data_IF_651584174217
#
_entry.id   IF_651584174217
#
_cell.length_a   1.000
_cell.length_b   1.000
_cell.length_c   1.000
_cell.angle_alpha   90.00
_cell.angle_beta   90.00
_cell.angle_gamma   90.00
#
_symmetry.space_group_name_H-M   'P 1'
#
loop_
_entity.id
_entity.type
_entity.pdbx_description
1 polymer ?
#
# COMPACT_ATOMS: atom_id res chain seq x y z
N UNK A 1 44.94 45.17 11.98
CA UNK A 1 44.22 43.82 11.57
C UNK A 1 45.09 43.66 10.12
N UNK A 2 46.50 42.97 10.18
CA UNK A 2 47.05 42.08 9.25
C UNK A 2 45.79 42.03 7.69
N UNK A 3 46.25 42.04 6.90
CA UNK A 3 45.05 41.66 5.96
C UNK A 3 45.37 39.98 5.14
N UNK A 4 46.66 39.60 5.83
CA UNK A 4 47.02 37.97 5.88
C UNK A 4 46.08 37.51 6.74
N UNK A 5 45.56 37.85 7.86
CA UNK A 5 44.81 37.13 8.80
C UNK A 5 43.17 36.83 8.32
N UNK A 6 43.24 38.09 7.48
CA UNK A 6 41.69 38.11 6.70
C UNK A 6 41.42 37.23 5.66
N UNK A 7 42.75 36.95 5.02
CA UNK A 7 42.57 35.71 3.82
C UNK A 7 42.52 34.24 4.23
N UNK A 8 43.24 34.40 5.53
CA UNK A 8 42.98 32.87 6.07
C UNK A 8 42.00 32.31 6.54
N UNK A 9 41.14 33.28 7.39
CA UNK A 9 39.59 33.17 7.39
C UNK A 9 38.78 33.02 6.36
N UNK A 10 38.62 33.23 5.06
CA UNK A 10 38.33 33.26 3.94
C UNK A 10 38.27 31.26 3.57
N UNK A 11 39.61 31.45 3.59
CA UNK A 11 39.70 29.75 2.91
C UNK A 11 39.45 28.79 3.82
N UNK A 12 39.43 29.26 5.24
CA UNK A 12 39.53 27.94 6.07
C UNK A 12 37.96 28.07 6.41
N UNK A 13 36.95 29.06 6.17
CA UNK A 13 35.32 29.40 6.04
C UNK A 13 34.62 28.59 5.02
N UNK A 14 35.81 28.39 3.83
CA UNK A 14 35.43 27.84 2.68
C UNK A 14 35.64 26.55 2.42
N UNK A 15 36.22 26.17 3.41
CA UNK A 15 37.18 24.10 3.62
C UNK A 15 36.05 24.12 3.88
N UNK A 16 35.98 24.23 5.53
CA UNK A 16 34.18 23.68 6.55
C UNK A 16 33.12 24.08 5.43
N UNK A 17 32.66 24.65 5.02
CA UNK A 17 31.30 24.80 3.81
C UNK A 17 31.74 23.51 2.63
N UNK A 18 32.55 23.08 2.81
CA UNK A 18 32.87 22.03 1.45
C UNK A 18 33.10 20.72 2.11
N UNK A 19 33.42 20.43 3.25
CA UNK A 19 33.59 19.46 4.11
C UNK A 19 31.94 19.28 4.74
N UNK A 20 31.16 19.65 4.74
CA UNK A 20 29.68 19.42 5.42
C UNK A 20 28.77 19.29 4.49
N UNK A 21 29.21 19.29 3.05
CA UNK A 21 28.08 18.91 2.23
C UNK A 21 28.34 17.18 1.87
N UNK A 22 28.27 16.35 3.05
CA UNK A 22 28.24 14.90 2.97
C UNK A 22 27.84 14.39 1.98
N UNK A 23 28.83 13.75 1.48
CA UNK A 23 27.73 12.86 0.57
C UNK A 23 27.40 11.64 1.64
N UNK A 24 26.23 11.84 1.49
CA UNK A 24 25.12 10.74 1.90
C UNK A 24 25.85 9.02 1.40
N UNK A 25 25.91 8.37 2.37
CA UNK A 25 26.34 6.74 1.80
C UNK A 25 25.71 6.11 2.10
N UNK A 26 25.66 5.37 0.97
CA UNK A 26 24.98 4.66 -0.10
C UNK A 26 24.30 3.97 1.19
N UNK A 27 25.06 3.30 2.08
CA UNK A 27 24.34 2.74 3.58
C UNK A 27 23.25 3.32 4.16
N UNK A 28 23.16 4.39 4.40
CA UNK A 28 22.40 5.33 5.28
C UNK A 28 21.28 5.20 4.46
N UNK A 29 21.37 5.45 3.05
CA UNK A 29 20.21 5.70 2.45
C UNK A 29 19.26 4.35 2.31
N UNK A 30 20.71 2.90 2.54
CA UNK A 30 19.87 1.73 2.13
C UNK A 30 19.09 1.47 3.31
N UNK A 31 19.50 1.66 4.55
CA UNK A 31 19.15 1.43 6.37
C UNK A 31 18.14 1.85 6.33
N UNK A 32 17.86 3.38 5.94
CA UNK A 32 16.28 3.82 5.60
C UNK A 32 15.15 3.48 4.97
N UNK A 33 15.42 2.80 3.74
CA UNK A 33 14.78 2.14 2.84
C UNK A 33 13.92 1.30 3.27
N UNK A 34 15.13 0.14 3.55
CA UNK A 34 14.98 -1.00 4.33
C UNK A 34 13.92 -1.05 5.96
N UNK A 35 14.43 -0.29 6.80
CA UNK A 35 13.37 0.51 7.73
C UNK A 35 12.04 0.35 7.36
N UNK A 36 11.83 1.37 6.28
CA UNK A 36 10.77 1.85 5.96
C UNK A 36 9.83 0.84 5.35
N UNK A 37 10.44 0.03 4.30
CA UNK A 37 10.05 -1.13 3.61
C UNK A 37 9.54 -2.07 4.60
N UNK A 38 9.81 -2.26 5.46
CA UNK A 38 9.25 -3.24 6.94
C UNK A 38 8.53 -2.53 7.29
N UNK A 39 8.52 -1.53 7.57
CA UNK A 39 7.32 -1.21 8.26
C UNK A 39 6.20 -0.67 7.84
N UNK A 40 6.00 -0.49 5.91
CA UNK A 40 5.50 -0.60 5.53
C UNK A 40 4.63 -1.64 4.81
N UNK A 41 5.21 -3.13 5.43
CA UNK A 41 4.83 -4.13 4.96
C UNK A 41 4.14 -4.77 6.18
N UNK A 42 4.51 -4.06 7.66
CA UNK A 42 4.06 -4.73 8.76
C UNK A 42 2.41 -3.88 8.85
N UNK A 43 2.40 -2.84 8.29
CA UNK A 43 1.15 -2.28 8.35
C UNK A 43 -0.05 -2.24 7.07
N UNK A 44 0.68 -2.93 6.07
CA UNK A 44 -0.04 -2.95 4.65
C UNK A 44 -0.81 -4.34 5.37
N UNK A 45 -1.63 -4.60 5.98
CA UNK A 45 -2.68 -4.86 5.57
C UNK A 45 -3.75 -4.22 5.02
N UNK A 46 -4.44 -3.96 3.95
CA UNK A 46 -5.09 -2.76 3.17
C UNK A 46 -6.63 -2.91 3.87
N UNK A 47 -7.01 -4.11 4.74
CA UNK A 47 -8.19 -4.12 5.20
C UNK A 47 -8.08 -4.65 7.14
N UNK A 48 -7.01 -5.14 7.59
CA UNK A 48 -7.11 -5.92 8.39
C UNK A 48 -5.96 -4.86 9.60
N UNK A 49 -6.76 -3.89 10.25
CA UNK A 49 -5.86 -3.25 11.43
C UNK A 49 -6.42 -4.26 12.33
N UNK A 50 -5.11 -5.46 12.85
CA UNK A 50 -4.39 -5.37 14.04
C UNK A 50 -3.42 -6.54 14.16
N UNK A 51 -2.36 -5.96 15.04
CA UNK A 51 -1.50 -7.00 15.86
C UNK A 51 -0.08 -7.36 14.73
N UNK A 52 0.82 -6.18 14.79
CA UNK A 52 1.60 -6.64 14.12
C UNK A 52 2.28 -7.91 15.15
N UNK A 53 3.11 -8.98 14.76
CA UNK A 53 3.20 -10.11 15.16
C UNK A 53 4.23 -9.79 16.70
N UNK A 54 3.77 -10.26 17.74
CA UNK A 54 4.40 -9.92 19.41
C UNK A 54 5.65 -10.75 19.48
N UNK A 55 6.29 -10.84 18.69
CA UNK A 55 7.86 -11.76 18.58
C UNK A 55 9.11 -10.16 18.35
N UNK A 56 8.58 -9.57 19.45
CA UNK A 56 9.52 -8.07 19.58
C UNK A 56 10.69 -8.49 20.67
N UNK A 57 10.69 -9.79 21.05
CA UNK A 57 11.86 -9.88 22.67
C UNK A 57 12.92 -9.88 22.03
N UNK A 58 13.38 -9.73 20.82
CA UNK A 58 14.83 -9.83 20.09
C UNK A 58 15.03 -8.44 19.51
N UNK A 59 14.25 -7.52 19.44
CA UNK A 59 14.13 -6.17 18.82
C UNK A 59 15.01 -4.87 19.70
N UNK A 60 15.40 -3.51 19.20
CA UNK A 60 16.05 -2.89 19.91
C UNK A 60 14.84 -1.96 20.43
N UNK A 61 15.01 -1.16 21.49
CA UNK A 61 14.24 -0.08 22.07
C UNK A 61 13.04 0.45 21.05
N UNK A 62 11.88 1.20 21.05
CA UNK A 62 11.36 2.03 19.97
C UNK A 62 12.29 3.23 18.97
N UNK A 63 12.86 2.62 18.35
CA UNK A 63 13.52 3.50 17.70
C UNK A 63 12.30 4.83 16.61
N UNK A 64 12.89 5.81 16.95
CA UNK A 64 11.95 6.66 15.67
C UNK A 64 11.16 6.17 14.89
N UNK A 65 10.08 6.19 14.74
CA UNK A 65 9.23 5.23 13.46
C UNK A 65 9.94 5.85 11.84
N UNK A 66 9.69 4.95 10.97
CA UNK A 66 10.03 5.27 9.95
C UNK A 66 9.95 6.41 9.40
N UNK A 67 9.00 7.15 9.40
CA UNK A 67 8.47 8.23 8.71
C UNK A 67 9.71 9.55 10.13
N UNK A 68 9.81 9.12 11.12
CA UNK A 68 10.75 10.15 11.56
C UNK A 68 11.93 10.57 11.35
N UNK A 69 12.20 8.90 11.11
CA UNK A 69 13.59 9.01 10.45
C UNK A 69 13.94 9.38 9.19
N UNK A 70 13.05 9.71 8.27
CA UNK A 70 12.85 10.07 7.02
C UNK A 70 12.78 11.67 7.24
N UNK A 71 12.20 11.73 7.79
CA UNK A 71 12.04 13.59 8.26
C UNK A 71 13.19 14.32 8.64
N UNK A 72 14.44 13.23 9.51
CA UNK A 72 15.59 13.80 10.02
C UNK A 72 16.64 13.78 8.93
N UNK A 73 16.59 13.11 8.09
CA UNK A 73 17.20 12.71 6.64
C UNK A 73 17.07 13.58 5.67
N UNK A 74 15.70 14.25 5.39
CA UNK A 74 15.37 15.16 4.41
C UNK A 74 15.56 16.63 4.60
N UNK A 75 15.38 17.03 6.30
CA UNK A 75 16.30 18.22 6.52
C UNK A 75 17.72 18.13 6.59
N UNK A 76 18.18 17.27 6.45
CA UNK A 76 20.07 17.23 6.80
C UNK A 76 20.24 16.96 4.59
N UNK A 77 19.06 16.73 4.00
CA UNK A 77 19.16 16.89 2.55
C UNK A 77 18.67 17.49 1.65
N UNK A 78 18.48 18.68 2.06
CA UNK A 78 16.70 19.57 1.29
C UNK A 78 16.61 19.74 0.04
N UNK A 79 18.02 19.92 -0.21
CA UNK A 79 18.25 20.22 -1.91
C UNK A 79 18.83 19.18 -2.69
N UNK A 80 18.87 17.68 -2.37
CA UNK A 80 19.25 16.92 -3.22
C UNK A 80 17.53 15.93 -4.12
N UNK A 81 17.93 16.55 -5.40
CA UNK A 81 17.01 16.59 -6.56
C UNK A 81 16.66 14.65 -7.35
N UNK A 82 17.56 13.96 -6.70
CA UNK A 82 17.34 12.64 -7.13
C UNK A 82 16.39 11.62 -5.81
N UNK A 83 17.13 12.01 -4.61
CA UNK A 83 16.59 11.47 -3.44
C UNK A 83 15.27 12.11 -2.83
N UNK A 84 15.40 13.23 -3.00
CA UNK A 84 14.38 13.92 -2.11
C UNK A 84 13.19 14.10 -2.59
N UNK A 85 12.45 13.53 -4.13
CA UNK A 85 11.23 13.15 -4.94
C UNK A 85 11.03 12.05 -4.54
N UNK A 86 11.93 10.54 -4.25
CA UNK A 86 11.54 9.52 -3.63
C UNK A 86 11.22 9.21 -1.96
N UNK A 87 11.73 10.13 -1.34
CA UNK A 87 11.99 9.72 0.29
C UNK A 87 10.56 10.67 0.61
N UNK A 88 10.52 11.42 0.26
CA UNK A 88 9.27 12.70 0.06
C UNK A 88 7.90 11.69 0.03
N UNK A 89 7.64 11.02 -1.15
CA UNK A 89 6.70 10.05 -1.57
C UNK A 89 6.90 8.62 -0.30
N UNK A 90 7.80 8.65 -0.35
CA UNK A 90 7.42 6.92 0.65
C UNK A 90 7.16 7.85 2.39
N UNK A 91 7.56 8.76 2.69
CA UNK A 91 7.48 9.57 3.80
C UNK A 91 5.79 9.89 3.74
N UNK A 92 5.05 9.86 2.77
CA UNK A 92 3.58 9.90 2.51
C UNK A 92 2.98 9.52 2.78
N UNK A 93 3.54 8.06 1.79
CA UNK A 93 2.77 6.64 2.34
C UNK A 93 3.09 6.30 3.79
N UNK A 94 4.12 6.49 4.26
CA UNK A 94 3.96 5.82 5.82
C UNK A 94 3.57 6.78 7.08
N UNK A 95 3.08 8.10 6.42
CA UNK A 95 2.39 9.01 6.99
C UNK A 95 0.63 8.00 6.56
N UNK A 96 0.44 8.29 5.79
CA UNK A 96 -0.65 7.24 5.43
C UNK A 96 -1.13 6.01 5.93
N UNK A 97 -0.03 4.68 6.32
CA UNK A 97 -0.42 3.82 6.73
C UNK A 97 -0.31 4.23 8.90
N UNK A 98 0.54 5.64 9.38
CA UNK A 98 0.68 5.81 10.20
C UNK A 98 -1.39 6.73 10.86
N UNK A 99 -1.71 6.75 9.70
CA UNK A 99 -3.37 7.64 9.76
C UNK A 99 -3.06 9.71 9.76
N UNK A 100 -1.79 9.89 9.99
CA UNK A 100 -1.45 10.80 9.41
C UNK A 100 -2.30 12.03 8.62
N UNK A 101 -3.21 11.64 7.85
CA UNK A 101 -3.56 12.06 6.92
C UNK A 101 -3.12 13.53 6.09
N UNK A 102 -2.60 14.43 7.09
CA UNK A 102 -2.60 15.98 7.25
C UNK A 102 -0.92 16.15 7.02
N UNK A 103 -0.52 14.83 7.78
CA UNK A 103 1.45 14.95 7.09
C UNK A 103 1.33 14.28 5.86
N UNK A 104 0.80 13.56 5.71
CA UNK A 104 0.57 12.79 4.22
C UNK A 104 0.89 13.53 3.19
N UNK A 105 -0.43 14.43 3.03
CA UNK A 105 -0.83 15.86 2.01
C UNK A 105 0.63 16.77 2.09
N UNK A 106 0.78 16.84 3.17
CA UNK A 106 2.15 18.02 3.09
C UNK A 106 3.33 17.41 2.96
N UNK A 107 3.69 16.15 2.69
CA UNK A 107 4.60 15.26 2.14
C UNK A 107 4.61 15.39 0.78
N UNK A 108 3.06 15.15 0.06
CA UNK A 108 3.09 14.79 -1.01
C UNK A 108 3.06 16.02 -1.81
N UNK A 109 2.62 16.98 -1.09
CA UNK A 109 2.58 19.10 -1.83
C UNK A 109 3.92 19.14 -2.47
N UNK A 110 5.11 18.49 -1.83
CA UNK A 110 6.42 18.79 -1.80
C UNK A 110 7.21 18.60 -2.85
N UNK A 111 6.30 17.43 -3.98
CA UNK A 111 6.81 16.39 -4.92
C UNK A 111 5.85 17.41 -6.27
N UNK A 112 5.40 18.74 -5.88
CA UNK A 112 4.66 19.21 -7.36
C UNK A 112 6.02 19.88 -7.99
N UNK A 113 5.91 19.77 -9.01
CA UNK A 113 6.92 19.67 -10.58
C UNK A 113 8.20 18.90 -10.35
N UNK A 114 8.55 17.55 -9.16
CA UNK A 114 9.03 17.00 -9.40
C UNK A 114 9.21 15.56 -10.58
N UNK A 115 10.39 15.39 -11.02
CA UNK A 115 10.44 14.33 -11.83
C UNK A 115 11.43 13.36 -11.22
N UNK A 116 10.03 11.75 -10.98
CA UNK A 116 10.40 10.79 -10.44
C UNK A 116 11.48 9.82 -10.98
N UNK A 117 12.38 9.45 -11.06
CA UNK A 117 13.47 8.58 -11.41
C UNK A 117 13.12 7.14 -11.90
N UNK A 118 11.71 6.74 -11.28
CA UNK A 118 11.41 5.12 -11.59
C UNK A 118 10.00 5.27 -11.94
N UNK A 119 9.25 4.66 -13.00
CA UNK A 119 8.25 4.28 -13.22
C UNK A 119 7.10 3.47 -12.20
N UNK A 120 7.97 3.13 -11.16
CA UNK A 120 7.51 3.32 -9.37
C UNK A 120 6.62 4.09 -9.10
N UNK A 121 7.78 4.97 -8.86
CA UNK A 121 7.40 6.01 -7.85
C UNK A 121 6.21 7.37 -9.00
N UNK A 122 6.70 7.84 -9.97
CA UNK A 122 5.37 8.00 -11.06
C UNK A 122 4.22 7.39 -11.01
N UNK A 123 4.25 6.53 -10.87
CA UNK A 123 2.66 5.36 -10.58
C UNK A 123 2.15 5.38 -8.86
N UNK A 124 3.22 5.37 -8.11
CA UNK A 124 2.32 5.82 -7.18
C UNK A 124 1.90 7.06 -6.62
N UNK A 125 3.04 8.24 -6.97
CA UNK A 125 2.68 9.13 -7.06
C UNK A 125 1.39 9.63 -7.85
N UNK A 126 1.48 9.52 -9.13
CA UNK A 126 0.12 9.51 -10.10
C UNK A 126 -1.42 8.62 -8.89
N UNK A 127 -1.70 7.95 -8.36
CA UNK A 127 -2.16 7.03 -7.24
C UNK A 127 -2.46 7.61 -6.18
N UNK A 128 -1.41 8.54 -5.83
CA UNK A 128 -1.45 9.11 -4.26
C UNK A 128 -3.03 9.72 -3.80
N UNK A 129 -3.93 9.79 -4.42
CA UNK A 129 -5.10 10.94 -4.00
C UNK A 129 -6.23 9.58 -4.04
N UNK A 130 -5.83 8.60 -4.72
CA UNK A 130 -6.66 7.43 -4.69
C UNK A 130 -6.12 6.38 -3.30
N UNK A 131 -4.85 6.36 -3.37
CA UNK A 131 -4.45 5.72 -2.20
C UNK A 131 -4.72 6.30 -0.79
N UNK A 132 -4.79 7.56 -0.57
CA UNK A 132 -4.83 8.77 0.32
C UNK A 132 -6.11 8.11 0.51
N UNK A 133 -7.31 8.94 -0.57
CA UNK A 133 -8.92 8.80 -0.07
C UNK A 133 -8.99 6.57 0.45
N UNK A 134 -8.58 6.12 0.21
CA UNK A 134 -8.68 4.69 0.46
C UNK A 134 -8.41 4.51 2.12
N UNK A 135 -7.05 4.58 2.49
CA UNK A 135 -6.74 5.32 3.55
C UNK A 135 -7.55 5.95 4.97
N UNK A 136 -7.86 6.77 4.32
CA UNK A 136 -9.01 7.82 5.03
C UNK A 136 -10.49 7.06 5.06
N UNK A 137 -11.27 6.14 3.96
CA UNK A 137 -12.23 5.63 3.86
C UNK A 137 -12.44 4.36 4.33
N UNK A 138 -11.30 3.45 4.27
CA UNK A 138 -11.04 1.95 4.78
C UNK A 138 -11.37 1.98 6.28
N UNK A 139 -11.62 3.05 7.38
CA UNK A 139 -11.92 2.92 8.76
C UNK A 139 -12.93 3.47 8.70
N UNK A 140 -13.57 3.98 7.81
CA UNK A 140 -15.73 4.33 8.12
C UNK A 140 -16.23 3.23 8.21
N UNK A 141 -17.62 3.71 8.62
CA UNK A 141 -18.23 2.96 8.87
C UNK A 141 -19.08 2.38 7.33
N UNK A 142 -19.97 1.26 7.54
CA UNK A 142 -20.33 0.98 6.44
C UNK A 142 -21.86 1.72 6.15
N UNK A 143 -22.13 2.85 6.57
CA UNK A 143 -23.13 3.60 6.17
C UNK A 143 -22.26 4.73 5.75
N UNK A 144 -20.86 5.39 5.10
CA UNK A 144 -20.48 6.32 4.59
C UNK A 144 -20.13 5.58 3.39
N UNK A 145 -19.44 4.51 3.55
CA UNK A 145 -19.64 3.89 1.92
C UNK A 145 -20.50 3.57 0.79
N UNK A 146 -22.10 3.68 1.56
CA UNK A 146 -23.34 3.74 0.71
C UNK A 146 -23.11 5.02 -0.15
N UNK A 147 -22.87 6.12 0.72
CA UNK A 147 -23.10 7.50 0.50
C UNK A 147 -22.22 7.49 -0.63
N UNK A 148 -21.26 7.17 -0.01
CA UNK A 148 -19.52 6.83 -1.45
C UNK A 148 -19.45 6.18 -2.69
N UNK A 149 -20.84 5.31 -2.84
CA UNK A 149 -20.63 4.38 -3.70
C UNK A 149 -20.07 4.92 -5.12
N UNK A 150 -20.79 6.22 -5.46
CA UNK A 150 -20.12 6.90 -7.08
C UNK A 150 -18.37 7.24 -6.77
N UNK A 151 -18.38 7.13 -5.70
CA UNK A 151 -16.97 7.52 -5.50
C UNK A 151 -15.71 6.52 -5.28
N UNK A 152 -16.41 5.45 -4.79
CA UNK A 152 -15.66 4.21 -4.59
C UNK A 152 -15.70 3.81 -6.45
N UNK A 153 -16.48 3.89 -7.19
CA UNK A 153 -16.99 2.88 -8.40
C UNK A 153 -15.38 4.05 -8.61
N UNK A 154 -15.50 5.02 -8.86
CA UNK A 154 -13.97 5.86 -9.91
C UNK A 154 -13.15 5.53 -9.19
N UNK A 155 -12.56 5.46 -7.87
CA UNK A 155 -11.83 4.74 -7.45
C UNK A 155 -11.30 3.48 -7.59
N UNK A 156 -12.06 2.64 -8.03
CA UNK A 156 -11.73 1.45 -8.31
C UNK A 156 -11.77 1.61 -9.86
N UNK A 157 -12.30 2.39 -10.62
CA UNK A 157 -11.58 2.44 -11.77
C UNK A 157 -10.57 3.07 -12.37
N UNK A 158 -10.02 3.73 -11.74
CA UNK A 158 -8.76 4.95 -11.30
C UNK A 158 -7.57 3.49 -11.33
N UNK A 159 -7.96 2.75 -10.41
CA UNK A 159 -6.59 1.96 -9.53
C UNK A 159 -6.90 0.67 -11.01
N UNK A 160 -7.75 -0.26 -11.64
CA UNK A 160 -7.46 -0.65 -12.65
C UNK A 160 -7.25 -0.34 -13.69
N UNK A 161 -7.20 0.98 -14.48
CA UNK A 161 -6.95 1.76 -15.05
C UNK A 161 -5.05 2.03 -15.04
N UNK A 162 -4.73 2.44 -13.95
CA UNK A 162 -3.49 2.65 -13.15
C UNK A 162 -2.44 1.12 -14.02
N UNK A 163 -3.14 0.15 -13.19
CA UNK A 163 -2.38 -1.23 -12.96
C UNK A 163 -2.42 -1.85 -14.42
N UNK A 164 -3.21 -1.33 -15.30
CA UNK A 164 -3.27 -1.85 -16.84
C UNK A 164 -2.59 -1.00 -17.63
N UNK A 165 -2.14 0.06 -17.17
CA UNK A 165 -1.60 0.87 -17.78
C UNK A 165 0.10 -0.23 -18.22
N UNK A 166 0.69 0.02 -19.39
CA UNK A 166 2.48 -0.12 -20.10
C UNK A 166 3.01 0.19 -19.29
N UNK A 167 3.21 1.78 -18.55
CA UNK A 167 4.31 1.94 -17.58
C UNK A 167 4.49 0.87 -16.52
N UNK A 168 3.43 -0.19 -16.03
CA UNK A 168 3.58 -0.58 -14.93
C UNK A 168 4.29 -2.08 -15.12
N UNK A 169 4.41 -2.09 -16.57
CA UNK A 169 4.90 -3.17 -16.94
C UNK A 169 6.44 -3.86 -16.53
N UNK A 170 7.08 -3.04 -15.90
CA UNK A 170 8.35 -2.67 -15.35
C UNK A 170 8.49 -2.95 -13.75
N UNK A 171 6.98 -2.70 -13.04
CA UNK A 171 6.60 -2.79 -11.93
C UNK A 171 5.50 -3.39 -11.65
N UNK A 172 5.69 -5.21 -11.66
CA UNK A 172 4.11 -5.73 -11.80
C UNK A 172 3.70 -5.91 -10.04
N UNK A 173 4.91 -5.30 -9.05
CA UNK A 173 4.48 -5.24 -7.52
C UNK A 173 3.30 -4.23 -7.16
N UNK A 174 3.64 -2.91 -7.97
CA UNK A 174 2.84 -1.79 -7.74
C UNK A 174 1.31 -2.27 -8.70
N UNK A 175 1.39 -2.66 -9.72
CA UNK A 175 -0.18 -3.07 -10.49
C UNK A 175 -0.57 -4.17 -9.55
N UNK A 176 0.34 -5.03 -9.07
CA UNK A 176 -0.55 -5.91 -7.86
C UNK A 176 -1.16 -5.24 -7.03
N UNK A 177 -0.36 -4.47 -6.36
CA UNK A 177 -1.05 -3.37 -5.33
C UNK A 177 -2.34 -2.75 -5.62
N UNK A 178 -2.34 -2.35 -6.27
CA UNK A 178 -3.10 -1.34 -7.01
C UNK A 178 -4.81 -2.33 -7.34
N UNK A 179 -4.45 -3.03 -7.81
CA UNK A 179 -5.46 -4.16 -7.99
C UNK A 179 -6.13 -4.65 -6.48
N UNK A 180 -5.17 -5.34 -5.42
CA UNK A 180 -5.09 -5.73 -4.39
C UNK A 180 -6.12 -4.69 -3.66
N UNK A 181 -5.78 -3.26 -3.65
CA UNK A 181 -6.62 -2.52 -2.97
C UNK A 181 -7.98 -1.89 -3.82
N UNK A 182 -7.99 -2.40 -4.92
CA UNK A 182 -9.39 -2.06 -5.93
C UNK A 182 -10.20 -3.49 -5.11
N UNK A 183 -9.50 -4.55 -5.06
CA UNK A 183 -10.61 -5.36 -4.24
C UNK A 183 -11.16 -5.12 -2.94
N UNK A 184 -9.93 -4.44 -2.14
CA UNK A 184 -10.79 -4.18 -0.83
C UNK A 184 -11.90 -3.09 -1.19
N UNK A 185 -11.64 -2.37 -1.71
CA UNK A 185 -12.37 -1.24 -2.34
C UNK A 185 -14.01 -1.93 -2.76
N UNK A 186 -14.11 -2.12 -3.45
CA UNK A 186 -15.30 -3.47 -3.97
C UNK A 186 -15.47 -4.67 -2.81
N UNK A 187 -14.92 -5.20 -1.83
CA UNK A 187 -15.62 -5.51 -1.12
C UNK A 187 -16.12 -4.28 0.31
N UNK A 188 -15.90 -3.30 0.56
CA UNK A 188 -16.29 -2.72 1.48
C UNK A 188 -17.05 -1.78 0.86
N UNK A 189 -17.53 -1.66 -0.41
CA UNK A 189 -18.77 -0.79 -1.39
C UNK A 189 -19.66 -1.78 -1.54
N UNK A 190 -19.52 -3.26 -1.36
CA UNK A 190 -20.20 -4.14 -1.94
C UNK A 190 -20.90 -4.95 -0.58
N UNK A 191 -20.19 -4.65 0.15
CA UNK A 191 -20.94 -4.83 1.40
C UNK A 191 -21.84 -3.65 2.32
N UNK A 192 -21.27 -2.75 1.80
CA UNK A 192 -22.32 -0.72 2.49
C UNK A 192 -23.77 -0.83 1.73
N UNK A 193 -24.33 -2.05 0.75
CA UNK A 193 -25.26 -2.25 0.40
C UNK A 193 -26.22 -3.36 1.19
N UNK A 194 -27.24 -2.74 1.66
CA UNK A 194 -28.30 -2.77 2.75
C UNK A 194 -29.48 -3.61 1.79
N UNK A 195 -30.26 -2.94 0.86
CA UNK A 195 -31.23 -2.89 0.42
C UNK A 195 -31.19 -3.89 -0.38
N UNK A 196 -32.45 -4.86 -0.70
CA UNK A 196 -32.50 -5.92 -1.44
C UNK A 196 -32.67 -5.34 -3.30
N UNK A 197 -32.79 -3.76 -3.41
CA UNK A 197 -32.91 -3.18 -4.50
C UNK A 197 -31.47 -3.46 -5.22
N UNK A 198 -30.50 -3.33 -4.39
CA UNK A 198 -28.99 -2.79 -4.80
C UNK A 198 -28.11 -4.36 -4.92
N UNK A 199 -28.95 -5.64 -4.57
CA UNK A 199 -28.16 -7.03 -4.80
C UNK A 199 -27.27 -7.32 -5.74
N UNK A 200 -27.91 -6.86 -6.80
CA UNK A 200 -27.30 -6.76 -8.54
C UNK A 200 -25.85 -5.89 -8.07
N UNK A 201 -26.40 -4.59 -8.02
CA UNK A 201 -24.82 -3.89 -7.91
C UNK A 201 -23.88 -5.02 -7.14
N UNK A 202 -24.21 -4.77 -5.74
CA UNK A 202 -23.14 -5.55 -4.91
C UNK A 202 -22.60 -7.19 -5.56
N UNK A 203 -23.43 -7.58 -6.01
CA UNK A 203 -22.84 -9.01 -6.83
C UNK A 203 -21.98 -8.56 -8.07
N UNK A 204 -21.89 -7.39 -8.68
CA UNK A 204 -21.68 -7.46 -9.87
C UNK A 204 -20.09 -6.74 -9.20
N UNK A 205 -20.20 -5.59 -8.28
CA UNK A 205 -19.00 -5.07 -7.73
C UNK A 205 -17.98 -5.94 -6.78
N UNK A 206 -18.45 -6.95 -6.08
CA UNK A 206 -17.72 -7.51 -5.28
C UNK A 206 -17.26 -8.61 -7.11
N UNK A 207 -17.87 -8.84 -7.85
CA UNK A 207 -17.45 -10.08 -8.93
C UNK A 207 -16.19 -9.43 -9.78
N UNK A 208 -16.50 -8.34 -9.92
CA UNK A 208 -15.46 -7.36 -10.95
C UNK A 208 -14.24 -7.42 -10.23
N UNK A 209 -14.50 -6.48 -9.06
CA UNK A 209 -13.22 -6.24 -7.85
C UNK A 209 -12.26 -7.28 -7.79
N UNK A 210 -12.79 -8.39 -7.69
CA UNK A 210 -12.28 -10.03 -7.11
C UNK A 210 -11.49 -10.44 -8.44
N UNK A 211 -12.19 -10.68 -9.34
CA UNK A 211 -11.89 -11.63 -10.71
C UNK A 211 -10.66 -10.61 -11.06
N UNK A 212 -10.96 -9.00 -11.79
CA UNK A 212 -10.12 -8.31 -12.13
C UNK A 212 -8.52 -8.47 -11.19
N UNK A 213 -8.50 -8.59 -10.29
CA UNK A 213 -6.96 -9.19 -9.68
C UNK A 213 -6.79 -10.62 -9.86
N UNK A 214 -7.75 -11.45 -9.33
CA UNK A 214 -7.41 -12.90 -9.99
C UNK A 214 -6.82 -13.30 -11.05
N UNK A 215 -7.51 -12.59 -12.14
CA UNK A 215 -7.09 -13.04 -14.07
C UNK A 215 -5.58 -12.55 -13.83
N UNK A 216 -5.25 -11.94 -13.00
CA UNK A 216 -3.31 -11.50 -13.11
C UNK A 216 -2.57 -12.72 -12.39
N UNK A 217 -3.69 -13.68 -11.85
CA UNK A 217 -2.80 -14.80 -11.03
C UNK A 217 -2.63 -15.90 -12.46
N UNK A 218 -1.28 -16.74 -12.18
CA UNK A 218 -1.09 -17.99 -12.83
C UNK A 218 -2.04 -19.42 -12.35
N UNK A 219 -2.23 -20.59 -12.79
CA UNK A 219 -2.82 -21.33 -12.11
C UNK A 219 -2.27 -22.05 -10.92
N UNK A 220 -0.70 -21.75 -11.20
CA UNK A 220 0.16 -22.60 -10.12
C UNK A 220 -0.08 -21.53 -9.14
N UNK A 221 -0.35 -20.55 -9.10
CA UNK A 221 -0.07 -19.42 -8.08
C UNK A 221 -1.83 -19.98 -7.09
N UNK A 222 -2.95 -19.86 -8.12
CA UNK A 222 -3.62 -19.93 -7.51
C UNK A 222 -3.70 -21.49 -7.31
N UNK A 223 -3.38 -22.61 -7.19
CA UNK A 223 -3.60 -23.92 -6.86
C UNK A 223 -2.89 -23.77 -5.64
N UNK A 224 -1.90 -22.48 -5.22
CA UNK A 224 -1.72 -22.47 -3.83
C UNK A 224 -2.93 -22.02 -2.46
N UNK A 225 -3.68 -21.55 -3.04
CA UNK A 225 -5.17 -21.29 -2.31
C UNK A 225 -5.51 -22.20 -1.72
N UNK A 226 -5.26 -23.60 -2.22
CA UNK A 226 -5.70 -24.93 -1.64
C UNK A 226 -4.75 -25.43 -0.61
N UNK A 227 -3.66 -24.97 -0.27
CA UNK A 227 -2.84 -25.48 1.11
C UNK A 227 -2.64 -25.18 2.38
N UNK A 228 -2.66 -26.08 3.26
CA UNK A 228 -2.89 -26.35 4.67
C UNK A 228 -1.76 -25.34 4.85
N UNK A 229 -0.13 -25.47 4.45
CA UNK A 229 0.56 -24.55 5.13
C UNK A 229 1.46 -24.59 3.72
N UNK A 230 2.00 -23.00 4.43
CA UNK A 230 3.51 -22.72 3.52
C UNK A 230 4.63 -22.87 4.70
N UNK A 231 5.72 -23.62 4.12
CA UNK A 231 6.86 -23.98 4.93
C UNK A 231 7.60 -22.62 5.22
N UNK A 232 7.80 -23.46 6.94
CA UNK A 232 8.19 -22.21 7.87
C UNK A 232 10.04 -21.77 7.43
N UNK A 233 10.61 -22.33 6.46
CA UNK A 233 11.96 -22.01 6.09
C UNK A 233 12.20 -21.35 4.89
N UNK A 234 11.12 -20.91 4.03
CA UNK A 234 11.00 -20.38 2.93
C UNK A 234 10.73 -18.71 2.65
N UNK A 235 11.95 -18.15 1.92
CA UNK A 235 11.84 -17.00 2.03
C UNK A 235 10.07 -16.04 1.26
N UNK A 236 9.32 -15.66 1.99
CA UNK A 236 8.03 -15.81 1.37
C UNK A 236 8.30 -14.97 -0.10
N UNK A 237 7.93 -15.65 -0.94
CA UNK A 237 8.86 -14.89 -2.60
C UNK A 237 7.18 -14.32 -3.23
N UNK A 238 7.38 -13.37 -3.80
CA UNK A 238 6.19 -12.57 -4.59
C UNK A 238 4.91 -13.08 -4.64
N UNK A 239 4.87 -14.38 -5.23
CA UNK A 239 3.83 -15.30 -5.61
C UNK A 239 2.79 -15.55 -4.18
N UNK A 240 3.93 -16.39 -3.19
CA UNK A 240 3.41 -16.68 -2.17
C UNK A 240 2.76 -15.48 -1.18
N UNK A 241 2.81 -14.61 -1.44
CA UNK A 241 2.53 -12.94 -0.67
C UNK A 241 1.63 -13.22 -0.62
N UNK A 242 1.52 -12.61 -2.50
CA UNK A 242 0.10 -12.40 -3.27
C UNK A 242 -0.62 -13.18 -3.11
N UNK A 243 -1.15 -15.15 -2.74
CA UNK A 243 -1.56 -15.98 -2.32
C UNK A 243 -2.03 -15.71 -1.27
N UNK A 244 -1.40 -15.17 0.13
CA UNK A 244 -1.95 -14.96 1.25
C UNK A 244 -2.80 -14.05 1.14
N UNK A 245 -2.50 -12.71 0.26
CA UNK A 245 -3.31 -12.11 0.30
C UNK A 245 -4.48 -12.04 -0.06
N UNK A 246 -5.19 -12.43 -1.08
CA UNK A 246 -5.91 -13.54 -1.81
C UNK A 246 -6.49 -14.04 -0.96
N UNK A 247 -6.15 -15.65 -0.19
CA UNK A 247 -6.79 -15.90 1.03
C UNK A 247 -7.52 -15.10 2.17
N UNK A 248 -6.63 -13.91 2.52
CA UNK A 248 -6.89 -13.10 3.65
C UNK A 248 -8.09 -12.52 3.09
N UNK A 249 -8.42 -11.67 1.22
CA UNK A 249 -9.62 -10.98 0.87
C UNK A 249 -11.01 -12.00 1.10
N UNK A 250 -10.59 -13.42 0.64
CA UNK A 250 -11.88 -14.13 0.30
C UNK A 250 -11.82 -14.90 1.46
N UNK A 251 -11.32 -15.08 2.36
CA UNK A 251 -11.96 -15.68 4.33
C UNK A 251 -12.72 -14.36 4.29
N UNK A 252 -12.45 -13.09 4.64
CA UNK A 252 -13.03 -12.01 5.00
C UNK A 252 -14.24 -11.80 4.18
N UNK A 253 -14.46 -12.10 2.57
CA UNK A 253 -15.66 -11.93 2.15
C UNK A 253 -16.38 -13.27 2.51
N UNK A 254 -15.81 -14.37 2.89
CA UNK A 254 -17.06 -15.68 3.31
C UNK A 254 -17.26 -15.55 4.59
N UNK A 255 -16.61 -14.62 5.21
CA UNK A 255 -16.65 -14.32 7.28
C UNK A 255 -18.13 -13.50 7.20
N UNK A 256 -17.83 -12.15 6.55
CA UNK A 256 -18.86 -11.04 6.39
C UNK A 256 -20.19 -11.73 5.56
N UNK A 257 -20.25 -12.31 4.15
CA UNK A 257 -20.78 -13.40 3.68
C UNK A 257 -21.84 -14.04 4.62
N UNK A 258 -21.12 -14.96 5.71
CA UNK A 258 -21.88 -16.12 6.77
C UNK A 258 -22.82 -14.95 8.07
N UNK A 259 -21.90 -13.76 8.34
CA UNK A 259 -22.39 -12.85 9.06
C UNK A 259 -24.17 -12.60 8.82
N UNK A 260 -24.41 -12.78 7.81
CA UNK A 260 -26.14 -12.14 7.31
C UNK A 260 -25.74 -10.70 6.73
N UNK A 261 -24.45 -10.15 6.69
CA UNK A 261 -24.41 -8.66 6.21
C UNK A 261 -25.63 -8.41 5.25
N UNK A 262 -26.48 -7.68 5.84
CA UNK A 262 -27.46 -6.62 5.43
C UNK A 262 -28.75 -7.28 4.30
N UNK A 263 -28.13 -8.19 3.91
CA UNK A 263 -28.90 -8.91 2.80
C UNK A 263 -29.04 -10.57 3.01
N UNK A 264 -30.06 -11.12 3.22
CA UNK A 264 -30.10 -12.63 2.91
C UNK A 264 -31.26 -13.03 2.22
N UNK A 265 -30.88 -14.32 1.13
CA UNK A 265 -29.58 -14.35 1.34
C UNK A 265 -28.43 -14.20 0.71
N UNK A 266 -27.66 -14.46 1.18
CA UNK A 266 -26.13 -13.81 0.95
C UNK A 266 -25.70 -13.67 -0.78
N UNK A 267 -24.98 -12.81 -1.63
CA UNK A 267 -25.38 -13.00 -2.80
C UNK A 267 -24.48 -14.48 -3.46
N UNK A 268 -25.24 -14.93 -4.21
CA UNK A 268 -24.42 -16.26 -5.63
C UNK A 268 -23.09 -15.32 -6.50
N UNK A 269 -21.88 -15.12 -5.45
CA UNK A 269 -20.53 -15.11 -6.16
C UNK A 269 -20.30 -16.23 -7.40
N UNK A 270 -19.67 -15.76 -8.48
CA UNK A 270 -19.35 -16.61 -9.28
C UNK A 270 -17.63 -15.92 -9.73
N UNK A 271 -16.65 -16.30 -9.93
CA UNK A 271 -15.31 -16.12 -10.16
C UNK A 271 -15.13 -17.09 -11.37
N UNK A 272 -14.14 -16.21 -11.84
CA UNK A 272 -13.41 -17.12 -13.55
C UNK A 272 -12.84 -17.95 -13.07
N UNK A 273 -11.76 -18.35 -11.83
CA UNK A 273 -11.27 -19.38 -11.35
C UNK A 273 -11.76 -20.44 -10.77
N UNK A 274 -11.81 -21.89 -11.04
CA UNK A 274 -12.18 -22.92 -10.15
C UNK A 274 -11.83 -23.39 -8.79
N UNK A 275 -10.36 -22.45 -8.47
CA UNK A 275 -9.84 -22.45 -7.41
C UNK A 275 -10.29 -21.59 -6.33
N UNK A 276 -10.08 -20.46 -6.92
CA UNK A 276 -10.46 -18.87 -6.19
C UNK A 276 -12.25 -19.01 -5.58
N UNK A 277 -13.07 -20.15 -6.52
CA UNK A 277 -14.58 -20.60 -6.23
C UNK A 277 -14.33 -21.93 -4.99
N UNK A 278 -13.59 -22.42 -5.50
CA UNK A 278 -13.46 -23.50 -4.50
C UNK A 278 -13.05 -23.21 -3.20
N UNK A 279 -11.84 -22.15 -2.77
CA UNK A 279 -11.39 -21.94 -1.80
C UNK A 279 -12.53 -20.81 -1.14
N UNK A 280 -13.17 -20.09 -1.95
CA UNK A 280 -14.66 -19.04 -1.32
C UNK A 280 -15.98 -20.12 -0.74
N UNK A 281 -16.05 -21.27 -1.68
CA UNK A 281 -17.18 -21.94 -0.90
C UNK A 281 -16.81 -22.75 0.07
N UNK A 282 -15.18 -23.36 0.12
CA UNK A 282 -15.02 -24.49 1.45
C UNK A 282 -14.92 -23.05 2.64
N UNK A 283 -14.20 -21.80 2.61
CA UNK A 283 -14.53 -20.77 3.48
C UNK A 283 -16.02 -20.66 3.67
N UNK A 284 -16.84 -20.54 2.94
CA UNK A 284 -17.97 -20.13 3.27
C UNK A 284 -19.16 -21.27 4.14
N UNK A 285 -19.04 -22.44 4.08
CA UNK A 285 -19.52 -23.90 4.22
C UNK A 285 -18.87 -24.11 6.00
N UNK A 286 -17.90 -23.44 6.00
CA UNK A 286 -16.58 -23.68 7.48
C UNK A 286 -17.61 -23.52 8.18
N UNK A 287 -17.58 -24.40 9.48
CA UNK A 287 -18.39 -23.82 10.85
C UNK A 287 -18.02 -22.08 11.69
#
# INVERSE_FOLDING_TARGET
>A
MSPLLLRSFRLLALLVAFALGGCVTTDQVRDIVRSSNYEMLVSADPALATTVPADANTGPKPSPGAAERLTTFLQQHPDDPVLGPALNLRQALLYLNERQFALAQASFEKLKGAKFTTARDEALAAAFPTIKWWAEQSLAGGGVFRAERANATAQMQALATSAASGALKPCPDVADYFLEMRAWIGLKAGFAVVLPADAAFQQQTLQDAINGWTDTFTTAQLALLNQSAFGPNDALTLSTRRVLRLRTLLTTLATVAKSGGSLVPPPTLQFHSADVQRYYEAKLAAP
#
